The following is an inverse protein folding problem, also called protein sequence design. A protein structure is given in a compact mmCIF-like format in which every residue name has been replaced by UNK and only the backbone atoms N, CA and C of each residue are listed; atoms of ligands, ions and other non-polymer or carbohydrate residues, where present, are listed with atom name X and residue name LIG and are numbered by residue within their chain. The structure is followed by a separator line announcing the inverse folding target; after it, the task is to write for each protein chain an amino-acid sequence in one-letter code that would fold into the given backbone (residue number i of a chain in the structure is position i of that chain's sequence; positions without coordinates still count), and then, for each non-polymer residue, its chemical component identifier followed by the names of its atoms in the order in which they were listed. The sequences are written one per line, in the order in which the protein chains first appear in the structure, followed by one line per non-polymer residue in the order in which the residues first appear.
data_IF_689012018244
#
_entry.id   IF_689012018244
#
_cell.length_a   1.000
_cell.length_b   1.000
_cell.length_c   1.000
_cell.angle_alpha   90.00
_cell.angle_beta   90.00
_cell.angle_gamma   90.00
#
_symmetry.space_group_name_H-M   'P 1'
#
loop_
_entity.id
_entity.type
_entity.pdbx_description
1 polymer ?
#
# COMPACT_ATOMS: atom_id res chain seq x y z
N UNK A 1 8.84 -8.81 0.24
CA UNK A 1 7.86 -9.41 0.78
C UNK A 1 6.56 -7.98 0.24
N UNK A 2 5.91 -8.38 -0.30
CA UNK A 2 4.64 -7.23 -0.38
C UNK A 2 2.99 -7.42 0.32
N UNK A 3 2.56 -6.79 0.69
CA UNK A 3 1.62 -7.00 1.65
C UNK A 3 0.39 -5.94 1.06
N UNK A 4 -0.49 -6.62 0.77
CA UNK A 4 -2.01 -5.58 0.45
C UNK A 4 -2.40 -4.92 2.13
N UNK A 5 -2.21 -3.65 1.80
CA UNK A 5 -2.44 -3.10 3.56
C UNK A 5 -4.22 -2.51 3.00
N UNK A 6 -5.18 -3.26 3.05
CA UNK A 6 -6.38 -3.27 2.69
C UNK A 6 -6.94 -1.53 2.87
N UNK A 7 -6.36 -1.29 4.36
CA UNK A 7 -7.39 -0.76 5.63
C UNK A 7 -6.67 0.80 5.17
N UNK A 8 -5.97 0.76 4.86
CA UNK A 8 -4.49 1.93 4.54
C UNK A 8 -4.91 2.04 2.60
N UNK A 9 -5.39 0.86 2.16
CA UNK A 9 -5.89 1.83 0.85
C UNK A 9 -4.56 2.01 -0.25
N UNK A 10 -3.52 1.10 0.11
CA UNK A 10 -2.13 1.05 0.23
C UNK A 10 -1.27 -0.69 -0.17
N UNK A 11 -0.23 -0.80 -1.19
CA UNK A 11 0.45 -1.54 -1.33
C UNK A 11 1.68 -1.36 0.04
N UNK A 12 2.50 -2.19 -0.07
CA UNK A 12 3.87 -1.91 1.14
C UNK A 12 4.40 -2.84 0.47
N UNK A 13 5.77 -2.67 0.52
CA UNK A 13 7.08 -3.29 -0.02
C UNK A 13 7.86 -3.68 1.33
N UNK A 14 8.39 -4.59 1.60
CA UNK A 14 9.24 -5.06 2.92
C UNK A 14 10.50 -5.77 2.55
N UNK A 15 12.08 -5.18 2.45
CA UNK A 15 12.99 -5.96 2.12
C UNK A 15 13.23 -7.03 3.51
N UNK A 16 14.09 -8.01 3.00
CA UNK A 16 14.20 -9.20 3.99
C UNK A 16 14.45 -8.59 5.18
N UNK A 17 14.26 -9.44 6.24
CA UNK A 17 14.42 -8.59 7.84
C UNK A 17 13.99 -7.88 8.14
N UNK A 18 13.23 -6.77 7.28
CA UNK A 18 12.63 -5.31 7.59
C UNK A 18 11.55 -5.55 8.42
N UNK A 19 11.42 -4.80 9.44
CA UNK A 19 9.80 -4.57 10.10
C UNK A 19 9.51 -3.10 9.73
N UNK A 20 10.12 -2.93 9.03
CA UNK A 20 9.69 -1.00 8.10
C UNK A 20 9.41 -1.56 6.60
N UNK A 21 8.07 -0.98 5.84
CA UNK A 21 7.53 -1.28 4.92
C UNK A 21 7.66 0.36 4.08
N UNK A 22 7.34 0.15 2.84
CA UNK A 22 7.56 1.26 2.41
C UNK A 22 6.72 1.33 1.44
N UNK A 23 5.63 2.28 1.37
CA UNK A 23 4.52 2.42 0.03
C UNK A 23 5.44 2.85 -1.07
N UNK A 24 4.23 1.95 -2.23
CA UNK A 24 4.94 1.88 -3.26
C UNK A 24 4.00 2.38 -4.26
N UNK A 25 2.20 1.98 -3.86
CA UNK A 25 1.18 2.53 -4.63
C UNK A 25 -0.02 2.50 -3.68
N UNK A 26 -1.07 3.36 -4.03
CA UNK A 26 -1.66 3.72 -2.90
C UNK A 26 -1.34 5.08 -2.26
N UNK A 27 -2.68 5.56 -1.60
CA UNK A 27 -2.97 6.94 -0.90
C UNK A 27 -3.58 6.57 0.42
N UNK A 28 -2.64 6.47 1.78
CA UNK A 28 -3.14 6.30 2.96
C UNK A 28 -4.42 7.19 3.08
N UNK A 29 -5.53 6.31 3.66
CA UNK A 29 -6.57 6.99 3.99
C UNK A 29 -7.47 7.46 3.18
N UNK A 30 -7.18 6.82 1.91
CA UNK A 30 -7.87 7.78 0.59
C UNK A 30 -8.18 6.84 -0.54
N UNK A 31 -9.20 5.90 -0.41
CA UNK A 31 -9.95 4.91 -1.69
C UNK A 31 -9.96 5.62 -2.81
N UNK A 32 -10.26 5.00 -3.82
CA UNK A 32 -10.57 5.55 -5.28
C UNK A 32 -10.08 4.77 -6.40
N UNK A 33 -10.51 5.53 -7.83
CA UNK A 33 -9.87 4.51 -8.92
C UNK A 33 -8.99 5.88 -9.77
N UNK A 34 -8.57 6.74 -9.35
CA UNK A 34 -7.44 7.92 -10.00
C UNK A 34 -6.11 7.10 -10.05
N UNK A 35 -5.66 7.67 -10.33
CA UNK A 35 -3.89 7.27 -10.83
C UNK A 35 -3.59 6.44 -9.37
N UNK A 36 -3.30 7.55 -8.64
CA UNK A 36 -2.74 7.29 -7.37
C UNK A 36 -3.16 6.36 -5.96
N UNK A 37 -4.62 6.32 -6.20
CA UNK A 37 -5.34 6.01 -5.61
C UNK A 37 -5.71 4.46 -5.58
N UNK A 38 -5.90 3.41 -4.56
CA UNK A 38 -6.31 2.18 -4.96
C UNK A 38 -7.43 1.97 -3.63
N UNK A 39 -8.78 1.38 -4.61
CA UNK A 39 -9.73 0.99 -3.90
C UNK A 39 -10.00 -0.27 -2.92
N UNK A 40 -9.55 -1.44 -4.18
CA UNK A 40 -9.16 -2.76 -3.08
C UNK A 40 -7.80 -3.38 -3.25
N UNK A 41 -7.08 -2.64 -2.64
CA UNK A 41 -5.88 -3.13 -3.37
C UNK A 41 -4.90 -4.90 -3.04
#
# INVERSE_FOLDING_TARGET
MYIADLSNHRIQRYAPGSNIGTTIAGVTSSAGNSRSQLYNP
#
